data_IF_513622745714
#
_entry.id   IF_513622745714
#
_cell.length_a   1.000
_cell.length_b   1.000
_cell.length_c   1.000
_cell.angle_alpha   90.00
_cell.angle_beta   90.00
_cell.angle_gamma   90.00
#
_symmetry.space_group_name_H-M   'P 1'
#
loop_
_entity.id
_entity.type
_entity.pdbx_description
1 polymer ?
#
# COMPACT_ATOMS: atom_id res chain seq x y z
N UNK A 1 -4.23 -8.07 -26.46
CA UNK A 1 -6.05 -7.07 -27.35
C UNK A 1 -5.77 -5.82 -26.09
N UNK A 2 -6.73 -4.81 -26.54
CA UNK A 2 -6.96 -3.82 -25.65
C UNK A 2 -7.91 -5.05 -24.67
N UNK A 3 -8.69 -4.46 -23.67
CA UNK A 3 -9.41 -5.25 -22.53
C UNK A 3 -10.20 -3.59 -21.88
N UNK A 4 -11.07 -3.52 -21.76
CA UNK A 4 -11.89 -2.78 -21.03
C UNK A 4 -11.75 -2.73 -19.76
N UNK A 5 -11.96 -3.55 -18.79
CA UNK A 5 -12.15 -3.57 -17.96
C UNK A 5 -10.81 -3.87 -16.94
N UNK A 6 -9.32 -3.92 -18.04
CA UNK A 6 -7.88 -3.78 -17.43
C UNK A 6 -7.55 -2.93 -17.28
N UNK A 7 -7.15 -1.94 -16.19
CA UNK A 7 -7.04 -0.37 -16.60
C UNK A 7 -5.39 -0.33 -17.51
N UNK A 8 -4.49 -1.12 -17.15
CA UNK A 8 -2.90 -0.93 -18.19
C UNK A 8 -3.28 -1.98 -19.67
N UNK A 9 -4.34 -2.43 -20.03
CA UNK A 9 -4.34 -3.21 -21.25
C UNK A 9 -4.54 -1.74 -22.69
N UNK A 10 -4.75 -0.54 -22.55
CA UNK A 10 -4.95 0.17 -23.82
C UNK A 10 -3.25 0.49 -23.55
N UNK A 11 -2.75 0.45 -22.86
CA UNK A 11 -0.86 0.83 -22.65
C UNK A 11 0.19 0.08 -23.00
N UNK A 12 -0.57 -1.44 -22.45
CA UNK A 12 0.17 -2.46 -23.02
C UNK A 12 0.51 -3.10 -24.19
N UNK A 13 -1.05 -3.09 -24.83
CA UNK A 13 -1.38 -3.29 -26.56
C UNK A 13 -0.69 -1.85 -27.17
N UNK A 14 -0.61 -0.54 -26.75
CA UNK A 14 -0.13 0.62 -27.87
C UNK A 14 1.65 0.44 -27.72
N UNK A 15 1.79 -0.17 -26.60
CA UNK A 15 3.34 -0.30 -26.60
C UNK A 15 3.95 -1.68 -27.25
N UNK A 16 3.56 -2.63 -27.62
CA UNK A 16 3.60 -3.89 -28.26
C UNK A 16 3.17 -3.39 -29.73
N UNK A 17 2.36 -2.27 -29.82
CA UNK A 17 2.10 -2.08 -31.17
C UNK A 17 3.28 -1.17 -31.86
N UNK A 18 4.27 -0.84 -31.11
CA UNK A 18 5.07 0.40 -31.40
C UNK A 18 6.55 -0.70 -31.57
N UNK A 19 6.42 -1.45 -30.97
CA UNK A 19 7.79 -2.52 -31.19
C UNK A 19 7.40 -3.28 -32.53
N UNK A 20 5.76 -3.39 -32.47
CA UNK A 20 6.14 -4.51 -33.82
C UNK A 20 5.66 -3.32 -35.59
N UNK A 21 5.86 -2.18 -35.90
CA UNK A 21 5.88 -1.21 -36.28
C UNK A 21 6.52 -1.51 -37.67
N UNK A 22 7.53 -1.95 -37.73
CA UNK A 22 7.98 -2.73 -38.76
C UNK A 22 7.19 -4.23 -39.21
N UNK A 23 7.26 -4.26 -38.47
CA UNK A 23 6.15 -5.58 -38.92
C UNK A 23 4.59 -5.05 -39.96
N UNK A 24 3.63 -4.33 -39.22
CA UNK A 24 3.08 -3.85 -40.01
C UNK A 24 3.54 -2.92 -41.01
N UNK A 25 4.16 -2.56 -41.18
CA UNK A 25 4.70 -2.01 -42.88
C UNK A 25 5.06 -2.48 -43.55
N UNK A 26 6.02 -3.34 -42.99
CA UNK A 26 6.04 -5.02 -43.69
C UNK A 26 5.30 -5.81 -44.43
N UNK A 27 3.67 -6.04 -43.59
CA UNK A 27 3.37 -6.61 -44.10
C UNK A 27 1.58 -5.76 -44.81
N UNK A 28 1.75 -5.04 -44.41
CA UNK A 28 1.29 -3.65 -45.23
C UNK A 28 1.83 -4.06 -47.12
N UNK A 29 2.88 -4.08 -47.21
CA UNK A 29 3.49 -4.24 -48.28
C UNK A 29 3.26 -5.10 -48.93
N UNK A 30 3.38 -6.19 -48.26
CA UNK A 30 2.99 -7.74 -48.81
C UNK A 30 1.56 -7.98 -49.20
N UNK A 31 0.52 -8.12 -48.38
CA UNK A 31 -0.83 -8.16 -48.48
C UNK A 31 -1.45 -6.91 -48.54
N UNK A 32 -2.07 -6.67 -50.30
CA UNK A 32 -2.76 -6.02 -50.87
C UNK A 32 -4.11 -5.95 -50.33
N UNK A 33 -4.75 -6.58 -49.75
CA UNK A 33 -5.98 -6.48 -48.86
C UNK A 33 -5.60 -5.74 -47.38
N UNK A 34 -4.86 -5.75 -46.82
CA UNK A 34 -4.77 -4.69 -45.90
C UNK A 34 -4.19 -3.32 -46.24
N UNK A 35 -5.49 -2.70 -45.90
CA UNK A 35 -5.27 -1.37 -46.01
C UNK A 35 -5.62 -0.19 -44.56
N UNK A 36 -5.36 -1.35 -43.25
CA UNK A 36 -5.48 -0.65 -42.05
C UNK A 36 -4.03 -0.46 -41.72
N UNK A 37 -3.08 -0.14 -42.28
CA UNK A 37 -1.98 -0.01 -41.94
C UNK A 37 -1.79 1.51 -40.79
N UNK A 38 -1.15 1.46 -39.80
CA UNK A 38 -1.35 2.91 -39.01
C UNK A 38 -0.54 3.60 -39.69
N UNK A 39 -0.54 5.06 -40.38
CA UNK A 39 0.23 6.38 -40.51
C UNK A 39 1.43 6.34 -39.83
N UNK A 40 2.45 7.48 -40.28
CA UNK A 40 3.03 7.66 -39.68
C UNK A 40 2.70 8.90 -38.46
N UNK A 41 1.56 9.48 -39.24
CA UNK A 41 1.19 10.25 -38.14
C UNK A 41 0.68 9.81 -37.14
N UNK A 42 -0.43 8.90 -37.07
CA UNK A 42 -0.76 7.55 -36.26
C UNK A 42 0.22 7.20 -35.22
N UNK A 43 0.97 6.91 -35.83
CA UNK A 43 2.45 6.54 -35.17
C UNK A 43 2.88 7.27 -33.79
N UNK A 44 3.40 8.65 -34.77
CA UNK A 44 3.73 9.79 -33.54
C UNK A 44 2.28 9.98 -32.61
N UNK A 45 1.28 10.17 -32.81
CA UNK A 45 0.49 9.80 -31.85
C UNK A 45 0.45 8.72 -30.92
N UNK A 46 0.36 7.51 -31.18
CA UNK A 46 0.61 6.42 -30.18
C UNK A 46 1.31 6.87 -29.45
N UNK A 47 2.85 7.11 -29.98
CA UNK A 47 3.96 7.39 -29.31
C UNK A 47 4.01 8.34 -28.01
N UNK A 48 3.12 9.46 -28.61
CA UNK A 48 2.91 10.58 -27.86
C UNK A 48 1.56 9.90 -26.40
N UNK A 49 0.78 9.13 -26.95
CA UNK A 49 -0.51 8.57 -25.99
C UNK A 49 0.36 7.67 -24.57
N UNK A 50 1.75 6.80 -25.19
CA UNK A 50 1.94 6.04 -24.55
C UNK A 50 3.04 6.35 -23.41
N UNK A 51 3.41 7.61 -24.01
CA UNK A 51 4.56 8.61 -22.91
C UNK A 51 3.53 9.24 -21.69
N UNK A 52 2.26 9.81 -21.75
CA UNK A 52 1.26 10.01 -20.82
C UNK A 52 0.65 8.92 -19.82
N UNK A 53 0.50 7.45 -20.61
CA UNK A 53 -0.18 6.43 -20.13
C UNK A 53 0.94 5.92 -19.18
N UNK A 54 1.83 5.76 -19.54
CA UNK A 54 3.41 5.17 -19.33
C UNK A 54 3.42 6.06 -17.45
N UNK A 55 3.41 6.49 -17.08
CA UNK A 55 3.04 7.42 -15.81
C UNK A 55 1.80 6.79 -14.86
N UNK A 56 0.40 6.63 -15.63
CA UNK A 56 -0.24 5.70 -15.01
C UNK A 56 -0.31 4.20 -14.66
N UNK A 57 0.67 3.56 -15.74
CA UNK A 57 0.83 2.17 -15.79
C UNK A 57 1.48 1.81 -14.64
N UNK A 58 3.14 2.90 -14.66
CA UNK A 58 3.94 2.98 -13.62
C UNK A 58 3.25 3.22 -12.23
N UNK A 59 2.34 3.61 -11.97
CA UNK A 59 1.49 4.01 -10.93
C UNK A 59 0.45 2.79 -10.42
N UNK A 60 -0.25 2.41 -11.26
CA UNK A 60 -0.46 1.40 -11.31
C UNK A 60 -0.25 -0.26 -10.79
N UNK A 61 0.95 -0.20 -11.08
CA UNK A 61 1.92 -0.99 -10.63
C UNK A 61 2.32 -1.16 -9.54
N UNK A 62 2.73 0.20 -8.93
CA UNK A 62 3.13 0.68 -7.59
C UNK A 62 2.07 0.43 -6.77
N UNK A 63 1.07 0.65 -7.24
CA UNK A 63 -0.05 0.56 -5.94
C UNK A 63 -1.02 -0.74 -6.53
N UNK A 64 -0.56 -1.85 -6.97
CA UNK A 64 -1.40 -2.77 -7.05
C UNK A 64 -0.42 -4.05 -6.09
N UNK A 65 0.85 -3.75 -5.92
CA UNK A 65 1.65 -4.31 -4.89
C UNK A 65 0.91 -4.89 -3.94
N UNK A 66 1.15 -6.05 -3.60
CA UNK A 66 1.29 -7.03 -2.39
C UNK A 66 2.01 -7.29 -1.31
N UNK A 67 3.13 -7.13 -2.03
CA UNK A 67 4.21 -7.85 -1.29
C UNK A 67 4.53 -6.29 -0.08
N UNK A 68 4.47 -5.66 -0.27
CA UNK A 68 4.17 -4.45 0.65
C UNK A 68 3.67 -3.21 1.05
N UNK A 69 3.16 -2.56 1.88
CA UNK A 69 2.08 -1.35 2.21
C UNK A 69 2.46 -0.47 0.79
N UNK A 70 0.68 -0.29 0.22
CA UNK A 70 0.36 0.30 -0.90
C UNK A 70 0.16 2.09 -0.65
N UNK A 71 -0.81 1.86 0.50
CA UNK A 71 -1.80 2.67 1.33
C UNK A 71 -0.71 4.64 1.29
N UNK A 72 0.56 4.30 2.11
CA UNK A 72 1.58 5.38 1.97
C UNK A 72 1.86 5.62 0.68
N UNK A 73 1.85 4.67 -0.39
CA UNK A 73 3.00 5.41 -1.23
C UNK A 73 1.28 5.72 -2.34
N UNK A 74 0.21 5.50 -2.13
CA UNK A 74 -0.56 6.13 -3.15
C UNK A 74 -0.47 7.47 -3.52
N UNK A 75 -0.94 8.41 -2.69
CA UNK A 75 -0.88 9.89 -2.18
C UNK A 75 0.15 10.54 -3.28
N UNK A 76 1.38 9.98 -3.78
CA UNK A 76 2.59 10.14 -4.05
C UNK A 76 2.24 10.05 -5.54
N UNK A 77 1.59 8.92 -5.88
CA UNK A 77 1.32 8.47 -7.55
C UNK A 77 0.20 9.49 -8.32
N UNK A 78 -0.63 9.62 -7.15
CA UNK A 78 -2.04 10.24 -7.08
C UNK A 78 -0.96 11.88 -8.20
N UNK A 79 -0.22 12.72 -6.73
CA UNK A 79 0.51 13.59 -7.46
C UNK A 79 1.26 14.02 -8.66
N UNK A 80 2.20 12.23 -9.33
CA UNK A 80 2.62 12.59 -10.25
C UNK A 80 2.00 12.85 -11.16
N UNK A 81 0.68 12.08 -10.98
CA UNK A 81 -0.55 12.05 -12.44
C UNK A 81 -0.80 12.99 -12.20
N UNK A 82 -0.78 13.73 -11.09
CA UNK A 82 -2.00 15.24 -11.11
C UNK A 82 -1.42 15.91 -12.29
N UNK A 83 0.30 16.14 -11.66
CA UNK A 83 1.48 16.91 -12.10
C UNK A 83 1.40 16.62 -13.72
N UNK A 84 1.48 15.79 -14.25
CA UNK A 84 1.93 15.41 -15.54
C UNK A 84 0.58 15.76 -16.39
N UNK A 85 -0.83 15.92 -15.85
CA UNK A 85 -1.78 15.99 -16.09
C UNK A 85 -2.11 17.56 -16.79
N UNK A 86 -1.90 18.15 -15.66
CA UNK A 86 -0.96 19.68 -15.24
C UNK A 86 -0.72 20.46 -16.10
N UNK A 87 0.72 19.70 -16.76
CA UNK A 87 1.77 20.80 -17.40
C UNK A 87 1.48 19.56 -18.68
N UNK A 88 0.61 18.57 -19.33
CA UNK A 88 0.54 17.96 -20.01
C UNK A 88 -0.54 18.86 -20.92
N UNK A 89 -1.87 19.57 -19.88
CA UNK A 89 -3.12 20.05 -20.26
C UNK A 89 -2.48 21.36 -20.94
N UNK A 90 -0.96 22.36 -20.70
CA UNK A 90 -0.52 23.31 -21.10
C UNK A 90 -0.30 23.08 -22.44
N UNK A 91 0.72 21.92 -23.17
CA UNK A 91 0.86 21.45 -24.02
C UNK A 91 1.16 22.07 -25.42
N UNK A 92 2.08 22.65 -26.51
CA UNK A 92 1.95 22.86 -27.34
C UNK A 92 1.56 22.38 -28.50
N UNK A 93 1.72 20.84 -28.44
CA UNK A 93 1.14 19.81 -28.90
C UNK A 93 -0.71 19.90 -28.93
N UNK A 94 -1.31 20.06 -29.84
CA UNK A 94 -2.62 20.26 -29.61
C UNK A 94 -3.71 18.64 -29.34
N UNK A 95 -2.78 17.60 -29.75
CA UNK A 95 -3.41 16.66 -29.67
C UNK A 95 -3.18 16.52 -28.17
N UNK A 96 -2.10 15.87 -27.59
CA UNK A 96 -1.68 15.48 -26.05
C UNK A 96 -2.46 16.71 -25.21
N UNK A 97 -2.06 17.73 -25.57
CA UNK A 97 -3.30 18.99 -25.03
C UNK A 97 -4.61 18.69 -24.83
N UNK A 98 -5.40 18.36 -25.82
CA UNK A 98 -6.94 17.94 -25.85
C UNK A 98 -6.60 16.85 -25.43
N UNK A 99 -6.45 15.81 -25.72
CA UNK A 99 -6.41 13.80 -24.61
C UNK A 99 -5.94 14.28 -23.32
N UNK A 100 -5.40 15.33 -23.02
CA UNK A 100 -4.78 15.54 -21.66
C UNK A 100 -5.86 16.40 -20.78
N UNK A 101 -6.76 17.56 -21.67
CA UNK A 101 -7.45 18.32 -21.02
C UNK A 101 -8.64 17.35 -20.30
N UNK A 102 -9.20 16.42 -21.79
CA UNK A 102 -10.16 15.29 -21.27
C UNK A 102 -9.86 14.01 -20.21
N UNK A 103 -8.49 13.86 -19.99
CA UNK A 103 -8.38 12.87 -18.82
C UNK A 103 -8.32 14.13 -17.27
N UNK A 104 -7.80 14.84 -17.00
CA UNK A 104 -7.58 16.17 -16.39
C UNK A 104 -9.23 16.18 -15.89
N UNK A 105 -10.11 16.31 -16.34
CA UNK A 105 -11.51 17.08 -16.51
C UNK A 105 -12.23 15.35 -15.30
N UNK A 106 -11.37 14.00 -15.98
CA UNK A 106 -11.91 12.74 -15.31
C UNK A 106 -11.06 12.86 -14.22
N UNK A 107 -9.97 13.13 -13.90
CA UNK A 107 -9.56 13.08 -12.82
C UNK A 107 -9.68 14.02 -11.78
N UNK A 108 -10.15 15.16 -11.83
CA UNK A 108 -10.51 16.61 -10.95
C UNK A 108 -11.92 16.09 -10.39
N UNK A 109 -12.77 15.09 -11.26
CA UNK A 109 -14.18 14.59 -10.49
C UNK A 109 -14.04 13.54 -10.01
N UNK A 110 -13.03 12.62 -10.46
CA UNK A 110 -12.99 11.57 -9.23
C UNK A 110 -12.45 11.39 -8.05
N UNK A 111 -11.37 12.80 -7.71
CA UNK A 111 -10.02 13.57 -7.06
C UNK A 111 -10.58 14.53 -6.21
N UNK A 112 -11.79 15.15 -6.38
CA UNK A 112 -12.56 16.22 -6.14
C UNK A 112 -12.95 16.43 -4.78
N UNK A 113 -13.03 14.85 -4.19
CA UNK A 113 -13.35 14.68 -2.61
C UNK A 113 -11.66 14.03 -2.19
N UNK A 114 -11.83 14.97 -0.50
CA UNK A 114 -10.61 14.25 0.55
C UNK A 114 -10.78 12.77 0.87
N UNK A 115 -10.11 11.73 0.23
CA UNK A 115 -9.94 10.82 0.74
C UNK A 115 -9.09 10.46 2.34
N UNK A 116 -10.02 9.91 3.25
CA UNK A 116 -8.98 9.82 4.80
C UNK A 116 -7.98 8.65 4.76
N UNK A 117 -8.48 7.73 3.77
CA UNK A 117 -7.59 6.57 3.78
C UNK A 117 -6.38 6.78 3.01
N UNK A 118 -6.39 7.57 2.21
CA UNK A 118 -4.74 7.62 1.45
C UNK A 118 -3.91 8.94 2.11
N UNK A 119 -5.23 9.92 2.71
CA UNK A 119 -4.34 10.72 3.85
C UNK A 119 -3.59 10.11 5.38
N UNK A 120 -4.50 9.37 5.82
CA UNK A 120 -3.70 8.58 6.79
C UNK A 120 -2.53 7.87 6.24
N UNK A 121 -2.67 7.01 5.38
CA UNK A 121 -1.53 5.92 4.96
C UNK A 121 -0.10 6.40 4.91
N UNK A 122 -0.55 7.66 4.05
CA UNK A 122 0.70 8.82 3.66
C UNK A 122 1.23 9.75 4.84
N UNK A 123 0.23 9.94 6.08
CA UNK A 123 1.05 10.25 6.98
C UNK A 123 1.62 9.35 7.96
N UNK A 124 1.13 8.37 8.26
CA UNK A 124 1.54 7.55 9.06
C UNK A 124 2.97 6.61 7.87
N UNK A 125 3.90 7.27 7.39
CA UNK A 125 4.98 7.34 6.74
C UNK A 125 6.52 8.46 6.99
N UNK A 126 6.77 7.63 8.13
CA UNK A 126 8.03 8.73 8.49
C UNK A 126 8.44 9.60 7.99
N UNK A 127 8.90 8.95 6.75
CA UNK A 127 9.83 10.03 6.06
C UNK A 127 9.11 11.15 5.47
N UNK A 128 7.56 11.26 5.48
CA UNK A 128 6.53 12.83 4.87
C UNK A 128 5.51 12.91 6.10
N UNK A 129 5.39 12.10 6.83
CA UNK A 129 4.71 12.42 8.13
C UNK A 129 3.43 13.35 7.77
N UNK A 130 2.91 14.51 8.13
CA UNK A 130 1.99 15.09 8.22
C UNK A 130 2.04 16.36 6.54
N UNK A 131 3.28 16.41 6.43
CA UNK A 131 3.91 17.47 5.14
C UNK A 131 3.36 17.26 4.41
N UNK A 132 3.46 15.44 3.76
CA UNK A 132 2.58 15.39 2.35
C UNK A 132 1.41 16.01 2.47
N UNK A 133 0.63 16.04 2.95
CA UNK A 133 -0.58 16.81 3.41
C UNK A 133 -0.56 18.36 2.43
N UNK A 134 0.08 19.23 3.40
CA UNK A 134 0.60 20.37 3.46
C UNK A 134 1.06 20.22 2.40
N UNK A 135 1.78 19.52 1.30
CA UNK A 135 2.45 19.90 0.31
C UNK A 135 1.13 19.39 -1.24
N UNK A 136 0.46 17.94 -0.97
CA UNK A 136 0.17 17.23 -2.02
C UNK A 136 -1.51 18.25 -2.03
N UNK A 137 -1.85 18.55 -1.27
CA UNK A 137 -3.24 18.92 -1.36
C UNK A 137 -4.10 20.59 -2.20
N UNK A 138 -2.37 21.30 -1.89
CA UNK A 138 -3.10 22.32 -2.53
C UNK A 138 -2.90 22.22 -4.36
N UNK A 139 -2.16 21.15 -4.71
CA UNK A 139 -2.10 20.60 -6.06
C UNK A 139 -3.04 19.75 -6.62
N UNK A 140 -3.95 19.22 -5.92
CA UNK A 140 -5.13 18.11 -5.88
C UNK A 140 -6.07 19.12 -5.79
N UNK A 141 -6.35 20.16 -4.67
CA UNK A 141 -7.91 20.17 -4.50
C UNK A 141 -7.96 22.13 -4.71
N UNK A 142 -6.62 22.43 -4.56
CA UNK A 142 -6.72 23.99 -5.45
C UNK A 142 -7.22 24.71 -3.64
N UNK A 143 -8.07 25.71 -4.50
CA UNK A 143 -8.53 26.58 -2.73
C UNK A 143 -9.33 26.01 -1.90
N UNK A 144 -9.50 24.62 -2.27
CA UNK A 144 -10.58 23.86 -1.03
C UNK A 144 -9.46 23.01 0.10
N UNK A 145 -8.14 23.33 -0.12
CA UNK A 145 -6.82 22.43 0.30
C UNK A 145 -6.97 23.11 1.39
N UNK A 146 -7.37 24.09 1.98
CA UNK A 146 -7.35 24.40 3.44
C UNK A 146 -8.06 23.76 4.20
N UNK A 147 -9.42 23.38 4.17
CA UNK A 147 -10.41 22.86 4.65
C UNK A 147 -10.30 21.56 4.82
N UNK A 148 -9.81 20.91 3.47
CA UNK A 148 -9.35 19.18 3.70
C UNK A 148 -8.04 19.42 4.29
N UNK A 149 -7.05 20.10 4.53
CA UNK A 149 -5.87 20.62 5.71
C UNK A 149 -6.61 19.91 7.01
N UNK A 150 -7.43 20.87 7.50
CA UNK A 150 -8.02 20.90 8.40
C UNK A 150 -9.04 19.74 8.88
N UNK A 151 -9.56 19.39 7.92
CA UNK A 151 -10.98 17.84 8.35
C UNK A 151 -9.69 16.33 8.52
N UNK A 152 -8.47 16.89 7.53
CA UNK A 152 -7.57 15.57 7.80
C UNK A 152 -6.98 15.81 9.08
N UNK A 153 -6.48 16.69 9.42
CA UNK A 153 -5.98 16.92 10.76
C UNK A 153 -7.25 16.65 12.20
N UNK A 154 -8.25 16.98 12.11
CA UNK A 154 -9.03 16.83 13.13
C UNK A 154 -9.81 15.20 13.03
N UNK A 155 -9.99 14.52 12.00
CA UNK A 155 -10.40 13.39 11.99
C UNK A 155 -8.76 11.92 12.29
N UNK A 156 -7.72 12.88 11.92
CA UNK A 156 -6.75 12.36 12.33
C UNK A 156 -6.31 12.17 14.05
N UNK A 157 -6.93 13.01 14.89
CA UNK A 157 -6.86 12.99 16.33
C UNK A 157 -7.79 12.56 16.84
N UNK A 158 -9.52 12.42 16.20
CA UNK A 158 -10.41 12.24 16.66
C UNK A 158 -9.90 10.34 16.47
N UNK A 159 -9.79 9.88 15.83
CA UNK A 159 -9.08 8.62 15.46
C UNK A 159 -8.25 7.82 16.14
N UNK A 160 -7.43 8.91 16.66
CA UNK A 160 -5.89 8.68 17.42
C UNK A 160 -6.72 8.45 18.84
N UNK A 161 -7.34 9.52 19.18
CA UNK A 161 -8.10 9.53 20.77
C UNK A 161 -9.07 8.35 21.15
N UNK A 162 -9.72 7.29 19.93
CA UNK A 162 -10.58 6.35 19.75
C UNK A 162 -9.33 5.31 20.24
N UNK A 163 -8.53 4.83 19.55
CA UNK A 163 -6.99 3.99 19.63
C UNK A 163 -6.84 4.04 21.33
N UNK A 164 -6.59 5.74 21.50
CA UNK A 164 -6.13 5.63 23.32
C UNK A 164 -7.40 5.11 24.48
N UNK A 165 -8.10 5.22 23.64
CA UNK A 165 -9.38 4.58 24.64
C UNK A 165 -9.25 3.33 24.88
N UNK A 166 -9.20 2.64 23.99
CA UNK A 166 -9.54 1.19 23.45
C UNK A 166 -8.29 0.98 24.07
N UNK A 167 -6.97 0.95 24.17
CA UNK A 167 -5.71 0.81 24.67
C UNK A 167 -5.99 0.67 26.18
N UNK A 168 -6.37 1.77 26.55
CA UNK A 168 -6.32 1.90 28.26
C UNK A 168 -7.73 1.10 28.40
N UNK A 169 -8.42 0.60 27.88
CA UNK A 169 -9.76 -0.36 28.55
C UNK A 169 -8.98 -1.28 29.23
N UNK A 170 -8.30 -2.01 27.58
CA UNK A 170 -7.56 -3.56 27.42
C UNK A 170 -6.43 -3.48 28.43
N UNK A 171 -5.67 -2.77 28.85
CA UNK A 171 -4.99 -2.19 30.11
C UNK A 171 -5.17 -2.63 31.28
N UNK A 172 -7.12 -1.94 31.84
CA UNK A 172 -7.26 -2.33 32.41
C UNK A 172 -8.04 -3.58 32.63
N UNK A 173 -8.11 -4.07 31.91
CA UNK A 173 -9.31 -5.54 31.47
C UNK A 173 -7.47 -6.95 31.61
N UNK A 174 -6.54 -6.11 31.13
CA UNK A 174 -5.53 -7.35 31.68
C UNK A 174 -4.99 -7.14 33.06
N UNK A 175 -5.25 -6.01 33.75
CA UNK A 175 -4.84 -5.72 35.20
C UNK A 175 -5.76 -6.67 36.45
N UNK A 176 -6.88 -6.55 35.56
CA UNK A 176 -8.48 -7.44 36.75
C UNK A 176 -8.19 -8.76 36.07
N UNK A 177 -7.93 -9.07 35.06
CA UNK A 177 -7.22 -10.51 34.91
C UNK A 177 -5.78 -11.12 35.72
N UNK A 178 -5.76 -10.28 35.66
CA UNK A 178 -3.85 -10.73 36.64
C UNK A 178 -4.39 -10.85 38.12
N UNK A 179 -5.20 -9.85 38.92
CA UNK A 179 -5.72 -9.74 40.28
C UNK A 179 -6.32 -11.20 40.33
N UNK A 180 -7.63 -11.34 39.55
CA UNK A 180 -8.47 -12.42 39.74
C UNK A 180 -7.66 -13.97 39.71
N UNK A 181 -6.65 -13.68 38.82
CA UNK A 181 -5.54 -15.51 39.34
C UNK A 181 -4.73 -14.88 40.14
N UNK A 182 -4.41 -13.69 40.49
CA UNK A 182 -3.35 -14.14 41.89
C UNK A 182 -4.30 -14.42 43.76
N UNK A 183 -5.42 -14.21 43.06
CA UNK A 183 -6.46 -14.52 44.34
C UNK A 183 -6.67 -16.14 44.25
N UNK A 184 -7.27 -16.50 43.13
CA UNK A 184 -7.60 -18.20 42.94
C UNK A 184 -6.21 -18.75 43.55
N UNK A 185 -4.76 -18.34 43.21
CA UNK A 185 -3.76 -19.08 43.96
C UNK A 185 -3.63 -19.07 45.26
N UNK A 186 -4.31 -18.11 46.01
CA UNK A 186 -4.35 -18.50 47.63
C UNK A 186 -5.25 -19.61 48.27
N UNK A 187 -5.94 -20.68 47.87
CA UNK A 187 -7.06 -21.14 47.80
C UNK A 187 -6.27 -22.68 47.93
N UNK A 188 -5.66 -23.11 47.71
CA UNK A 188 -4.75 -24.70 47.47
C UNK A 188 -3.88 -25.10 49.13
N UNK A 189 -4.22 -25.89 49.92
CA UNK A 189 -3.74 -25.60 51.27
C UNK A 189 -2.57 -27.23 51.11
N UNK A 190 -1.61 -26.54 51.92
CA UNK A 190 -0.87 -27.78 52.41
C UNK A 190 -0.04 -29.32 51.94
N UNK A 191 1.30 -28.83 51.83
CA UNK A 191 2.40 -30.16 52.19
C UNK A 191 3.68 -29.26 53.14
N UNK A 192 4.14 -29.86 53.68
CA UNK A 192 5.36 -29.45 54.60
C UNK A 192 6.23 -30.55 53.92
N UNK A 193 7.44 -29.20 53.76
CA UNK A 193 9.31 -29.86 53.83
C UNK A 193 10.18 -28.46 53.32
N UNK A 194 11.01 -28.39 54.95
CA UNK A 194 11.91 -27.35 54.59
C UNK A 194 13.16 -28.04 53.68
N UNK A 195 13.64 -27.59 53.26
CA UNK A 195 14.69 -27.42 53.84
C UNK A 195 15.21 -25.79 53.75
N UNK A 196 16.63 -26.03 54.21
CA UNK A 196 17.45 -24.65 54.89
C UNK A 196 18.37 -24.15 53.60
N UNK A 197 18.45 -22.40 53.85
CA UNK A 197 19.36 -21.95 53.46
C UNK A 197 19.84 -21.77 52.01
N UNK A 198 19.82 -20.47 51.31
CA UNK A 198 21.01 -19.97 50.31
C UNK A 198 20.42 -18.64 49.54
N UNK A 199 20.13 -17.76 50.05
CA UNK A 199 19.92 -15.99 48.85
C UNK A 199 19.37 -15.28 49.77
N UNK A 200 19.97 -14.79 50.84
CA UNK A 200 19.32 -13.36 51.05
C UNK A 200 19.82 -12.35 49.89
N UNK A 201 18.34 -11.84 49.24
CA UNK A 201 18.23 -10.46 48.83
C UNK A 201 17.34 -9.68 49.76
N UNK A 202 17.54 -9.27 50.48
CA UNK A 202 16.19 -8.12 50.87
C UNK A 202 15.56 -7.09 50.30
N UNK A 203 14.15 -7.03 50.41
CA UNK A 203 13.39 -6.27 50.28
C UNK A 203 13.98 -4.94 49.67
N UNK A 204 14.35 -4.36 48.47
CA UNK A 204 15.23 -3.52 48.15
C UNK A 204 14.69 -2.28 48.24
N UNK A 205 15.29 -1.14 48.59
CA UNK A 205 14.33 -0.01 48.42
C UNK A 205 14.65 0.52 47.15
N UNK A 206 14.66 -0.13 46.31
CA UNK A 206 13.99 -0.18 44.85
C UNK A 206 13.13 -0.19 44.77
N UNK A 207 11.97 -1.08 45.46
CA UNK A 207 11.22 -1.38 45.30
C UNK A 207 10.44 0.44 45.82
N UNK A 208 10.55 1.19 47.13
CA UNK A 208 10.22 1.92 47.54
C UNK A 208 10.53 3.00 46.32
N UNK A 209 11.43 2.99 45.34
CA UNK A 209 12.19 3.82 44.78
C UNK A 209 11.20 3.89 43.31
N UNK A 210 10.57 2.27 43.02
CA UNK A 210 9.43 2.84 41.74
C UNK A 210 8.20 2.71 42.54
N UNK A 211 7.91 2.77 43.64
CA UNK A 211 6.77 3.29 44.09
C UNK A 211 6.81 5.02 43.92
N UNK A 212 8.02 5.37 44.12
CA UNK A 212 8.00 7.31 44.49
C UNK A 212 8.12 7.54 43.04
N UNK A 213 8.65 7.09 42.06
CA UNK A 213 8.80 6.86 40.49
C UNK A 213 7.47 7.18 39.78
N UNK A 214 6.52 6.34 40.71
CA UNK A 214 4.89 5.73 39.78
C UNK A 214 4.29 7.07 40.34
N UNK A 215 4.49 7.82 41.63
CA UNK A 215 3.96 8.66 42.34
C UNK A 215 4.47 10.51 41.86
N UNK A 216 5.92 10.07 41.37
CA UNK A 216 6.17 11.34 40.87
C UNK A 216 6.18 11.93 39.13
N UNK A 217 6.00 10.52 38.58
CA UNK A 217 5.59 10.48 36.61
C UNK A 217 4.06 9.91 37.04
N UNK A 218 3.06 9.94 37.68
CA UNK A 218 1.64 10.02 37.85
C UNK A 218 0.93 11.10 36.41
N UNK A 219 1.86 11.73 36.43
CA UNK A 219 1.39 13.00 35.15
C UNK A 219 1.35 12.32 33.85
N UNK A 220 0.05 12.20 33.46
CA UNK A 220 0.09 12.03 31.71
C UNK A 220 0.65 12.71 31.09
N UNK A 221 1.76 12.35 30.09
CA UNK A 221 2.67 13.00 29.40
C UNK A 221 2.41 14.27 29.02
N UNK A 222 2.95 15.27 28.70
CA UNK A 222 2.43 16.97 28.04
C UNK A 222 1.95 16.72 26.15
N UNK A 223 2.31 15.91 25.79
CA UNK A 223 2.08 15.64 24.29
C UNK A 223 1.52 14.23 24.32
N UNK A 224 0.99 13.89 23.19
CA UNK A 224 0.14 12.35 22.90
C UNK A 224 1.21 11.40 21.85
N UNK A 225 1.62 10.56 22.11
CA UNK A 225 2.36 10.15 20.46
C UNK A 225 2.13 10.47 19.27
N UNK A 226 0.89 10.47 18.99
CA UNK A 226 0.71 11.48 17.62
C UNK A 226 1.52 12.64 17.50
N UNK A 227 1.11 13.56 18.76
CA UNK A 227 2.03 15.17 18.46
C UNK A 227 3.55 14.52 18.40
N UNK A 228 4.21 13.98 19.59
CA UNK A 228 5.68 13.50 19.59
C UNK A 228 6.16 12.86 17.91
N UNK A 229 5.07 11.99 17.44
CA UNK A 229 5.32 11.57 16.00
C UNK A 229 5.50 12.87 14.31
N UNK A 230 4.29 13.85 14.83
CA UNK A 230 4.50 14.42 14.25
C UNK A 230 5.37 16.25 13.91
N UNK A 231 5.80 16.13 15.39
CA UNK A 231 6.68 17.41 15.81
C UNK A 231 8.63 16.77 15.55
N UNK A 232 8.91 15.28 15.43
CA UNK A 232 10.07 14.70 15.34
C UNK A 232 10.33 14.72 14.13
N UNK A 233 11.83 14.62 13.61
CA UNK A 233 12.27 15.15 12.05
C UNK A 233 12.07 14.35 11.66
N UNK A 234 11.81 14.20 10.03
CA UNK A 234 11.59 12.95 9.45
C UNK A 234 13.05 12.05 9.35
N UNK A 235 12.38 10.86 9.01
CA UNK A 235 13.36 9.80 8.39
C UNK A 235 13.68 9.77 7.26
N UNK A 236 15.33 9.84 7.36
CA UNK A 236 15.76 10.09 5.73
C UNK A 236 16.38 8.49 5.51
N UNK A 237 15.85 8.61 4.11
CA UNK A 237 16.09 6.83 3.28
C UNK A 237 17.35 7.64 2.70
N UNK A 238 18.79 7.12 2.60
CA UNK A 238 19.99 7.27 2.16
C UNK A 238 19.55 6.83 0.48
N UNK A 239 20.68 7.78 -0.76
CA UNK A 239 19.88 6.78 -2.14
C UNK A 239 20.02 5.40 -2.52
N UNK A 240 19.01 4.86 -2.75
CA UNK A 240 19.33 3.37 -3.46
C UNK A 240 19.28 2.25 -2.35
N UNK A 241 18.58 2.62 -0.89
CA UNK A 241 17.71 2.14 0.06
C UNK A 241 16.61 1.84 0.02
N UNK A 242 15.90 0.67 0.02
CA UNK A 242 14.41 0.55 0.44
C UNK A 242 14.37 1.36 1.49
N UNK A 243 12.86 1.54 1.89
CA UNK A 243 12.82 1.92 2.97
C UNK A 243 11.00 0.81 3.66
N UNK A 244 11.73 0.17 4.56
CA UNK A 244 10.96 -0.85 5.37
C UNK A 244 9.67 0.05 6.35
N UNK A 245 8.69 0.37 6.00
CA UNK A 245 8.20 0.96 7.17
C UNK A 245 6.89 0.42 8.28
N UNK A 246 7.07 -0.95 7.75
CA UNK A 246 6.36 -1.77 9.23
C UNK A 246 7.38 -2.04 9.83
N UNK A 247 8.80 -2.49 9.36
CA UNK A 247 9.88 -2.53 10.24
C UNK A 247 10.35 -1.24 11.19
N UNK A 248 9.91 -0.30 10.93
CA UNK A 248 10.61 1.39 11.16
C UNK A 248 9.40 1.74 12.02
N UNK A 249 7.83 1.00 12.12
CA UNK A 249 6.83 1.22 12.76
C UNK A 249 7.32 0.14 13.86
N UNK A 250 7.85 -1.06 13.54
CA UNK A 250 8.10 -2.48 14.57
C UNK A 250 9.77 -1.96 16.15
N UNK A 251 10.13 -0.97 15.13
CA UNK A 251 11.45 -0.91 15.93
C UNK A 251 11.09 0.55 16.77
N UNK A 252 10.08 1.35 16.31
CA UNK A 252 9.80 2.57 17.59
C UNK A 252 8.34 2.35 18.08
N UNK A 253 7.68 0.83 18.31
CA UNK A 253 6.61 0.72 18.76
C UNK A 253 6.43 1.18 20.70
N UNK A 254 8.30 0.60 21.20
CA UNK A 254 7.98 1.10 22.50
C UNK A 254 8.24 2.84 22.52
N UNK A 255 8.36 4.28 21.65
CA UNK A 255 7.70 5.16 21.64
C UNK A 255 6.56 5.82 21.44
N UNK A 256 5.87 4.98 20.34
CA UNK A 256 4.60 5.48 20.14
C UNK A 256 4.06 4.15 20.31
N UNK A 257 3.81 3.86 21.39
CA UNK A 257 3.14 2.92 21.84
C UNK A 257 1.15 2.61 21.24
N UNK A 258 0.38 3.53 21.23
CA UNK A 258 -0.72 3.95 20.77
C UNK A 258 -0.48 3.72 19.34
N UNK A 259 -0.12 4.93 18.56
CA UNK A 259 -0.22 5.01 17.43
C UNK A 259 0.71 3.94 16.28
N UNK A 260 1.78 3.53 16.95
CA UNK A 260 2.46 2.51 16.22
C UNK A 260 1.43 1.28 15.78
N UNK A 261 0.28 0.70 16.54
CA UNK A 261 -0.81 -0.05 16.21
C UNK A 261 -1.88 0.33 15.30
N UNK A 262 -1.97 1.39 15.35
CA UNK A 262 -2.96 2.39 14.53
C UNK A 262 -2.57 2.77 12.95
N UNK A 263 -0.64 2.67 13.14
CA UNK A 263 -0.04 2.95 12.08
C UNK A 263 -0.31 1.58 11.14
N UNK A 264 0.19 0.59 11.43
CA UNK A 264 0.13 -0.45 11.16
C UNK A 264 -1.39 -1.15 10.74
N UNK A 265 -2.21 -0.72 11.10
CA UNK A 265 -3.62 -1.09 10.78
C UNK A 265 -4.01 -0.28 9.13
N UNK A 266 -3.77 0.56 9.22
CA UNK A 266 -4.04 1.55 7.99
C UNK A 266 -3.10 1.21 7.19
N UNK A 267 -1.55 0.99 7.01
CA UNK A 267 -0.45 0.46 6.14
C UNK A 267 -1.02 -0.77 5.81
N UNK A 268 -1.54 -1.73 6.38
CA UNK A 268 -1.94 -2.87 6.15
C UNK A 268 -3.47 -3.16 4.98
N UNK A 269 -4.01 -2.24 5.11
CA UNK A 269 -5.20 -1.77 3.88
C UNK A 269 -4.51 -1.66 2.61
N UNK A 270 -4.73 -2.67 1.96
CA UNK A 270 -4.52 -2.55 0.29
C UNK A 270 -5.01 -1.66 -0.66
N UNK A 271 -4.79 -0.57 -1.22
CA UNK A 271 -5.52 0.67 -1.58
C UNK A 271 -6.13 0.35 -3.23
N UNK A 272 -5.76 -1.29 -3.63
CA UNK A 272 -6.12 -1.81 -4.55
C UNK A 272 -6.84 -2.69 -5.14
N UNK A 273 -8.19 -3.01 -5.46
CA UNK A 273 -8.51 -4.02 -5.48
C UNK A 273 -7.91 -5.05 -6.81
N UNK A 274 -6.98 -5.12 -7.31
CA UNK A 274 -6.20 -5.79 -8.23
C UNK A 274 -5.24 -6.60 -7.53
N UNK A 275 -5.04 -6.31 -5.53
CA UNK A 275 -4.55 -7.41 -5.13
C UNK A 275 -5.22 -8.95 -5.30
N UNK A 276 -6.93 -8.53 -4.95
CA UNK A 276 -7.73 -9.51 -5.02
C UNK A 276 -7.65 -10.36 -6.27
N UNK A 277 -7.81 -9.64 -7.23
CA UNK A 277 -7.81 -10.15 -8.63
C UNK A 277 -7.12 -10.67 -8.93
N UNK A 278 -5.62 -10.68 -8.96
CA UNK A 278 -4.35 -11.18 -8.58
C UNK A 278 -4.29 -12.33 -8.11
N UNK A 279 -5.25 -12.37 -6.83
CA UNK A 279 -5.61 -13.89 -5.85
C UNK A 279 -6.25 -14.93 -6.97
N UNK A 280 -7.49 -14.38 -7.34
CA UNK A 280 -8.47 -14.93 -8.24
C UNK A 280 -7.66 -15.61 -9.25
N UNK A 281 -6.96 -14.42 -10.13
CA UNK A 281 -6.08 -14.95 -11.44
C UNK A 281 -5.53 -15.94 -11.30
N UNK A 282 -4.73 -16.14 -9.89
CA UNK A 282 -3.52 -17.22 -9.42
C UNK A 282 -4.98 -18.06 -9.39
N UNK A 283 -5.98 -18.09 -8.73
CA UNK A 283 -7.02 -18.72 -8.89
C UNK A 283 -7.57 -20.31 -10.07
N UNK A 284 -7.00 -19.38 -11.24
CA UNK A 284 -7.29 -20.21 -12.33
C UNK A 284 -6.75 -21.68 -12.03
N UNK A 285 -5.34 -21.42 -12.33
CA UNK A 285 -4.39 -22.18 -11.93
C UNK A 285 -4.44 -23.79 -10.73
N UNK A 286 -5.82 -23.01 -9.56
CA UNK A 286 -6.45 -24.37 -8.97
C UNK A 286 -7.86 -24.49 -9.51
N UNK A 287 -8.14 -23.74 -10.47
CA UNK A 287 -9.87 -23.91 -11.17
C UNK A 287 -9.86 -23.50 -12.67
N UNK A 288 -9.06 -24.78 -13.39
CA UNK A 288 -8.43 -24.71 -14.62
C UNK A 288 -9.81 -25.10 -15.76
N UNK A 289 -9.84 -25.30 -16.61
CA UNK A 289 -10.49 -25.73 -17.71
C UNK A 289 -10.38 -27.46 -17.47
N UNK A 290 -9.59 -28.04 -16.59
CA UNK A 290 -9.78 -29.30 -16.59
C UNK A 290 -9.84 -29.71 -15.17
N UNK A 291 -10.02 -28.62 -14.09
CA UNK A 291 -10.28 -28.85 -12.78
C UNK A 291 -11.71 -28.17 -12.47
N UNK A 292 -12.53 -27.87 -13.40
CA UNK A 292 -13.57 -26.97 -13.24
C UNK A 292 -14.76 -27.33 -12.00
N UNK A 293 -14.43 -28.87 -11.11
CA UNK A 293 -15.66 -29.46 -10.81
C UNK A 293 -15.00 -29.43 -9.65
N UNK A 294 -14.13 -28.70 -8.84
CA UNK A 294 -13.80 -28.62 -7.52
C UNK A 294 -14.77 -27.60 -6.68
N UNK A 295 -15.12 -28.09 -5.31
CA UNK A 295 -16.04 -28.19 -4.39
C UNK A 295 -15.56 -26.51 -4.14
N UNK A 296 -16.35 -25.72 -3.53
CA UNK A 296 -16.15 -23.87 -3.49
C UNK A 296 -14.54 -24.46 -1.95
N UNK A 297 -15.28 -25.63 -0.99
CA UNK A 297 -14.22 -25.66 0.26
C UNK A 297 -12.99 -26.17 -0.30
N UNK A 298 -13.00 -27.05 -0.73
CA UNK A 298 -11.51 -27.42 -1.76
C UNK A 298 -11.10 -26.00 -2.22
N UNK A 299 -11.49 -25.65 -3.30
CA UNK A 299 -10.78 -24.29 -3.47
C UNK A 299 -10.41 -23.63 -2.83
N UNK A 300 -10.91 -22.94 -1.71
CA UNK A 300 -10.65 -21.82 -0.95
C UNK A 300 -9.50 -22.82 0.13
N UNK A 301 -9.80 -24.34 0.42
CA UNK A 301 -8.58 -24.59 1.24
C UNK A 301 -7.24 -24.87 -0.06
N UNK A 302 -6.98 -24.95 -1.07
CA UNK A 302 -6.16 -24.68 -1.95
C UNK A 302 -5.40 -23.58 -2.20
N UNK A 303 -5.86 -22.47 -2.24
CA UNK A 303 -5.86 -20.83 -2.67
C UNK A 303 -5.31 -20.83 -1.16
N UNK A 304 -5.99 -20.56 0.14
CA UNK A 304 -5.35 -20.37 1.59
C UNK A 304 -4.09 -21.08 1.38
N UNK A 305 -4.24 -22.62 1.41
CA UNK A 305 -3.00 -23.18 2.03
C UNK A 305 -1.92 -22.81 0.82
N UNK A 306 -2.11 -22.84 -0.50
CA UNK A 306 -1.14 -21.91 -0.73
C UNK A 306 -0.21 -20.92 -0.38
N UNK A 307 -1.51 -20.09 -0.21
CA UNK A 307 -0.93 -18.51 0.48
C UNK A 307 -0.06 -19.09 0.90
N UNK A 308 -0.35 -19.92 2.43
CA UNK A 308 0.11 -19.74 4.09
C UNK A 308 1.84 -20.49 3.88
N UNK A 309 1.69 -21.52 2.69
CA UNK A 309 2.76 -22.66 3.10
C UNK A 309 3.67 -21.50 2.06
N UNK A 310 3.15 -20.61 1.45
CA UNK A 310 4.27 -19.69 0.43
C UNK A 310 5.02 -18.37 1.28
N UNK A 311 3.93 -17.84 2.43
CA UNK A 311 4.33 -16.91 3.39
C UNK A 311 5.49 -17.38 4.19
N UNK A 312 5.16 -18.76 4.63
CA UNK A 312 5.63 -19.70 6.23
C UNK A 312 7.06 -20.19 4.94
N UNK A 313 7.16 -20.13 3.76
CA UNK A 313 9.00 -20.61 3.08
C UNK A 313 9.31 -19.41 2.36
N UNK A 314 8.85 -18.42 2.37
CA UNK A 314 9.05 -17.13 2.06
C UNK A 314 9.07 -17.16 0.22
N UNK A 315 8.58 -18.29 -0.20
CA UNK A 315 8.23 -18.52 -1.54
C UNK A 315 7.59 -17.57 -2.72
N UNK A 316 8.22 -16.45 -3.32
CA UNK A 316 7.50 -15.57 -4.09
C UNK A 316 6.51 -16.31 -4.90
N UNK A 317 5.41 -15.68 -5.17
CA UNK A 317 4.43 -16.01 -6.02
C UNK A 317 4.93 -16.04 -7.42
N UNK A 318 4.81 -17.01 -8.11
CA UNK A 318 4.92 -16.61 -9.29
C UNK A 318 4.14 -16.25 -10.03
N UNK A 319 4.24 -14.76 -10.53
CA UNK A 319 3.60 -14.11 -11.48
C UNK A 319 3.51 -14.67 -12.81
N UNK A 320 2.60 -15.14 -13.23
CA UNK A 320 2.47 -15.05 -14.97
C UNK A 320 3.29 -14.17 -15.54
N UNK A 321 4.81 -14.58 -15.60
CA UNK A 321 5.07 -14.17 -17.06
C UNK A 321 4.51 -14.46 -17.62
N UNK A 322 3.17 -13.24 -18.29
CA UNK A 322 2.41 -13.58 -19.56
C UNK A 322 3.08 -14.33 -20.45
N UNK A 323 3.35 -15.85 -20.75
CA UNK A 323 3.40 -17.17 -21.60
C UNK A 323 4.37 -16.24 -22.71
N UNK A 324 5.98 -16.00 -22.77
CA UNK A 324 6.58 -16.00 -23.41
C UNK A 324 5.62 -16.85 -24.85
N UNK A 325 5.59 -15.82 -25.49
CA UNK A 325 5.20 -16.72 -27.08
C UNK A 325 6.24 -16.87 -27.51
N UNK A 326 6.23 -18.04 -27.47
CA UNK A 326 7.85 -18.93 -27.78
C UNK A 326 7.46 -18.40 -29.60
N UNK A 327 8.90 -17.49 -30.04
CA UNK A 327 9.18 -17.09 -30.98
C UNK A 327 8.61 -18.15 -31.97
N UNK A 328 7.48 -18.16 -32.39
CA UNK A 328 7.49 -18.97 -33.79
C UNK A 328 8.01 -18.30 -35.22
N UNK A 329 9.52 -18.95 -35.19
CA UNK A 329 9.87 -18.30 -36.60
C UNK A 329 9.14 -18.90 -37.47
N UNK A 330 8.08 -18.39 -38.35
CA UNK A 330 7.22 -18.87 -38.87
C UNK A 330 8.63 -18.43 -40.57
N UNK A 331 9.19 -19.55 -40.76
CA UNK A 331 10.27 -19.20 -41.94
C UNK A 331 9.71 -18.35 -43.22
N UNK A 332 10.23 -17.61 -43.80
CA UNK A 332 10.14 -16.87 -44.73
C UNK A 332 10.30 -17.57 -46.24
N UNK A 333 8.79 -18.12 -46.76
CA UNK A 333 9.41 -19.21 -48.08
C UNK A 333 10.47 -17.80 -49.10
N UNK A 334 11.30 -17.67 -48.92
CA UNK A 334 12.15 -17.75 -50.09
C UNK A 334 11.56 -18.10 -51.73
N UNK A 335 10.75 -16.68 -52.54
CA UNK A 335 10.94 -17.42 -53.96
C UNK A 335 11.03 -15.86 -54.30
#
# INVERSE_FOLDING_TARGET
>A
MDCPTRWNSTYNMLTVALQLREAFTSYSEREVTYHNSPTEDEWNKIEKVCEVLGYFNEATNMISGTEYPTSNLFLSQICTIKKVLDDSSISSDDFVRHMTMKMKEKFDKYWGECNLLMAFGAIMDPRMKFLVIEFAYPMIYGDQSGQNIAYVRTLLYELFEEYVRNFEDEAKGACETFRLRKESRKGGSHSSSTPHEGGSNKYSGWLDFTAFVSEKTSKKPAKSDLDNYLEDGLEICPPGKTFDVFGWWNSNQAKYRVLSRLAVEILAIPISTVASESTFSAGERVVDTYRSKLGIETVQALICGSNWVRAQYGLKGRMKEEEDDDEIEIPIPCT
#
